data_IF_438028254822
#
_entry.id   IF_438028254822
#
_cell.length_a   1.000
_cell.length_b   1.000
_cell.length_c   1.000
_cell.angle_alpha   90.00
_cell.angle_beta   90.00
_cell.angle_gamma   90.00
#
_symmetry.space_group_name_H-M   'P 1'
#
loop_
_entity.id
_entity.type
_entity.pdbx_description
1 polymer ?
#
# COMPACT_ATOMS: atom_id res chain seq x y z
N UNK A 1 6.64 2.39 -14.34
CA UNK A 1 7.10 3.15 -12.75
C UNK A 1 7.59 2.38 -11.89
N UNK A 2 8.61 3.08 -11.55
CA UNK A 2 9.46 2.42 -10.68
C UNK A 2 9.25 2.89 -8.81
N UNK A 3 8.36 1.80 -7.99
CA UNK A 3 8.22 2.21 -6.45
C UNK A 3 9.09 1.45 -5.93
N UNK A 4 9.62 2.13 -4.62
CA UNK A 4 10.75 1.64 -4.04
C UNK A 4 10.34 2.67 -2.16
N UNK A 5 11.21 2.01 -1.57
CA UNK A 5 11.13 2.02 -0.22
C UNK A 5 12.21 3.02 0.02
N UNK A 6 13.31 3.01 -0.65
CA UNK A 6 15.19 3.17 -0.29
C UNK A 6 14.14 5.28 -0.91
N UNK A 7 15.36 6.14 -0.20
CA UNK A 7 15.08 7.79 -0.59
C UNK A 7 15.60 8.01 -2.02
N UNK A 8 16.30 7.13 -2.41
CA UNK A 8 16.77 6.90 -4.52
C UNK A 8 16.76 5.74 -4.92
N UNK A 9 16.93 5.49 -6.29
CA UNK A 9 17.40 4.43 -7.25
C UNK A 9 18.53 4.66 -7.47
N UNK A 10 19.22 3.38 -7.21
CA UNK A 10 20.82 3.04 -7.84
C UNK A 10 20.74 3.41 -9.08
N UNK A 11 22.14 3.88 -9.34
CA UNK A 11 22.14 4.26 -10.45
C UNK A 11 21.30 5.26 -11.89
N UNK A 12 20.68 6.06 -11.27
CA UNK A 12 19.44 6.96 -11.15
C UNK A 12 19.60 8.13 -10.91
N UNK A 13 19.34 9.23 -11.04
CA UNK A 13 19.34 10.59 -10.93
C UNK A 13 17.98 10.75 -10.50
N UNK A 14 17.65 11.56 -9.52
CA UNK A 14 16.11 12.25 -9.52
C UNK A 14 16.61 13.62 -10.29
N UNK A 15 15.99 14.08 -11.19
CA UNK A 15 15.96 15.22 -11.97
C UNK A 15 14.92 16.54 -11.52
N UNK A 16 13.94 15.63 -11.29
CA UNK A 16 12.30 16.56 -10.33
C UNK A 16 11.40 15.65 -9.46
N UNK A 17 11.50 16.83 -8.35
CA UNK A 17 10.62 16.12 -7.51
C UNK A 17 9.30 16.63 -7.80
N UNK A 18 8.10 15.94 -7.75
CA UNK A 18 6.43 16.05 -8.58
C UNK A 18 6.00 16.70 -7.52
N UNK A 19 5.75 15.85 -6.42
CA UNK A 19 5.02 15.89 -5.11
C UNK A 19 4.63 14.84 -4.63
N UNK A 20 4.15 14.81 -3.09
CA UNK A 20 4.05 13.97 -2.45
C UNK A 20 2.80 13.17 -2.70
N UNK A 21 2.55 12.08 -2.93
CA UNK A 21 1.58 10.54 -3.47
C UNK A 21 0.99 9.92 -2.61
N UNK A 22 -0.33 9.47 -2.48
CA UNK A 22 -0.73 8.51 -1.46
C UNK A 22 -1.72 7.42 -1.74
N UNK A 23 -1.66 6.41 -1.29
CA UNK A 23 -2.80 5.60 -2.30
C UNK A 23 -3.44 4.34 -0.71
N UNK A 24 -4.96 4.20 -0.94
CA UNK A 24 -4.94 3.54 0.21
C UNK A 24 -6.51 2.60 0.12
N UNK A 25 -6.47 1.75 0.86
CA UNK A 25 -7.28 0.53 0.71
C UNK A 25 -8.31 0.06 1.65
N UNK A 26 -9.13 0.38 1.70
CA UNK A 26 -10.15 0.15 3.12
C UNK A 26 -10.69 -1.69 2.59
N UNK A 27 -10.63 -2.49 3.94
CA UNK A 27 -11.46 -4.36 3.73
C UNK A 27 -12.04 -3.81 4.63
N UNK A 28 -13.49 -3.13 4.12
CA UNK A 28 -14.86 -3.72 4.98
C UNK A 28 -14.90 -4.20 6.03
N UNK A 29 -16.23 -3.82 6.60
CA UNK A 29 -16.30 -5.10 7.63
C UNK A 29 -16.61 -6.63 7.68
N UNK A 30 -17.47 -6.62 6.19
CA UNK A 30 -17.66 -8.21 6.21
C UNK A 30 -15.91 -8.93 6.05
N UNK A 31 -15.46 -8.33 4.89
CA UNK A 31 -14.03 -9.01 4.76
C UNK A 31 -13.49 -9.06 5.86
N UNK A 32 -13.24 -8.17 6.92
CA UNK A 32 -12.59 -8.09 8.06
C UNK A 32 -13.18 -9.25 9.05
N UNK A 33 -13.84 -9.14 9.08
CA UNK A 33 -14.72 -10.56 9.99
C UNK A 33 -14.67 -11.49 9.26
N UNK A 34 -15.11 -11.91 8.26
CA UNK A 34 -14.36 -13.05 7.85
C UNK A 34 -12.94 -13.98 7.97
N UNK A 35 -11.67 -12.69 7.59
CA UNK A 35 -10.07 -12.66 8.35
C UNK A 35 -10.06 -13.06 9.38
N UNK A 36 -11.12 -12.71 9.98
CA UNK A 36 -10.96 -13.01 11.97
C UNK A 36 -11.73 -14.32 12.08
N UNK A 37 -12.51 -14.85 11.47
CA UNK A 37 -13.28 -15.78 11.55
C UNK A 37 -12.37 -16.96 11.14
N UNK A 38 -11.73 -16.77 9.69
CA UNK A 38 -10.29 -17.67 9.05
C UNK A 38 -9.03 -17.92 10.39
N UNK A 39 -8.82 -16.77 11.17
CA UNK A 39 -7.48 -16.58 11.65
C UNK A 39 -7.77 -18.07 13.17
N UNK A 40 -8.95 -18.11 13.75
CA UNK A 40 -9.50 -18.94 14.59
C UNK A 40 -9.23 -20.96 13.96
N UNK A 41 -9.67 -21.03 12.95
CA UNK A 41 -9.10 -21.99 12.36
C UNK A 41 -7.76 -22.47 11.46
N UNK A 42 -7.27 -21.27 12.14
CA UNK A 42 -5.62 -21.44 11.69
C UNK A 42 -4.55 -22.76 12.18
N UNK A 43 -3.88 -23.23 11.42
CA UNK A 43 -3.20 -24.36 11.34
C UNK A 43 -1.46 -23.94 11.41
N UNK A 44 -0.84 -23.97 12.41
CA UNK A 44 0.49 -23.57 12.28
C UNK A 44 0.83 -22.11 12.14
N UNK A 45 -0.08 -20.90 12.60
CA UNK A 45 -0.53 -19.90 12.71
C UNK A 45 -0.55 -18.87 11.95
N UNK A 46 -0.62 -19.61 10.39
CA UNK A 46 -1.07 -18.89 9.35
C UNK A 46 -2.51 -18.98 8.44
N UNK A 47 -2.79 -18.09 8.14
CA UNK A 47 -4.22 -17.64 7.66
C UNK A 47 -4.04 -17.24 6.23
N UNK A 48 -4.22 -18.69 5.26
CA UNK A 48 -4.22 -18.11 3.44
C UNK A 48 -5.10 -16.58 3.20
N UNK A 49 -6.24 -16.67 3.77
CA UNK A 49 -7.44 -16.14 3.52
C UNK A 49 -6.75 -14.53 3.61
N UNK A 50 -6.36 -14.62 5.29
CA UNK A 50 -5.92 -13.25 5.81
C UNK A 50 -4.64 -12.64 4.72
N UNK A 51 -3.68 -13.36 4.78
CA UNK A 51 -2.71 -13.12 3.74
C UNK A 51 -2.89 -12.70 2.52
N UNK A 52 -3.84 -13.00 1.88
CA UNK A 52 -4.11 -13.10 0.28
C UNK A 52 -5.07 -11.83 0.29
N UNK A 53 -5.90 -11.33 1.47
CA UNK A 53 -6.39 -10.06 1.29
C UNK A 53 -5.68 -9.00 1.80
N UNK A 54 -4.92 -9.12 2.43
CA UNK A 54 -3.70 -7.75 2.67
C UNK A 54 -2.32 -7.76 1.66
N UNK A 55 -2.21 -8.97 0.63
CA UNK A 55 -1.76 -8.98 -0.49
C UNK A 55 -2.37 -7.90 -1.32
N UNK A 56 -3.97 -7.96 -1.37
CA UNK A 56 -4.74 -7.30 -2.22
C UNK A 56 -4.65 -5.95 -2.13
N UNK A 57 -4.66 -5.70 -0.80
CA UNK A 57 -5.14 -4.51 -0.26
C UNK A 57 -3.45 -3.27 -0.54
N UNK A 58 -2.45 -3.97 -0.24
CA UNK A 58 -1.30 -3.31 -0.37
C UNK A 58 -1.17 -3.22 -2.13
N UNK A 59 -1.83 -3.89 -2.36
CA UNK A 59 -1.41 -3.94 -4.28
C UNK A 59 -2.06 -2.21 -4.67
N UNK A 60 -3.23 -2.86 -4.15
CA UNK A 60 -4.06 -1.69 -4.48
C UNK A 60 -4.05 -0.27 -3.93
N UNK A 61 -3.23 -0.36 -2.97
CA UNK A 61 -2.82 0.93 -2.49
C UNK A 61 -1.33 1.42 -3.11
N UNK A 62 -0.61 0.64 -3.68
CA UNK A 62 0.10 1.31 -4.34
C UNK A 62 0.33 0.96 -5.93
N UNK A 63 -0.98 0.65 -6.19
CA UNK A 63 -1.47 0.92 -7.80
C UNK A 63 -2.03 1.95 -7.76
N UNK A 64 -2.78 2.82 -6.72
CA UNK A 64 -3.62 4.02 -6.37
C UNK A 64 -2.39 5.21 -6.59
N UNK A 65 -1.86 5.10 -5.33
CA UNK A 65 -0.14 5.64 -5.32
C UNK A 65 0.48 5.76 -6.84
N UNK A 66 0.80 4.75 -7.82
CA UNK A 66 1.46 4.82 -8.39
C UNK A 66 1.03 5.78 -10.04
N UNK A 67 -0.72 5.28 -9.79
CA UNK A 67 -1.54 6.51 -10.56
C UNK A 67 -1.50 7.57 -10.39
N UNK A 68 -1.38 8.45 -9.62
CA UNK A 68 -0.99 9.45 -8.97
C UNK A 68 0.53 10.42 -9.51
N UNK A 69 1.13 9.23 -9.17
CA UNK A 69 1.99 9.59 -9.72
C UNK A 69 2.14 9.76 -11.23
N UNK A 70 1.73 8.76 -11.66
CA UNK A 70 2.10 9.25 -13.43
C UNK A 70 1.24 10.55 -13.52
N UNK A 71 -0.21 10.56 -13.49
CA UNK A 71 -0.50 12.00 -13.36
C UNK A 71 0.59 13.36 -13.14
N UNK A 72 1.10 13.08 -11.91
CA UNK A 72 2.02 14.42 -12.18
C UNK A 72 3.18 14.76 -13.06
N UNK A 73 3.32 13.26 -13.93
CA UNK A 73 4.47 13.24 -14.30
C UNK A 73 5.63 12.51 -14.34
N UNK A 74 5.66 11.98 -13.61
CA UNK A 74 6.54 11.55 -12.56
C UNK A 74 6.55 9.90 -13.07
N UNK A 75 7.60 9.52 -13.10
CA UNK A 75 8.35 8.05 -13.61
C UNK A 75 8.70 7.47 -12.33
N UNK A 76 8.75 7.58 -10.81
CA UNK A 76 9.50 6.52 -10.14
C UNK A 76 8.20 7.39 -8.75
N UNK A 77 8.64 6.24 -7.90
CA UNK A 77 7.66 7.07 -6.42
C UNK A 77 8.99 6.89 -5.44
N UNK A 78 9.61 7.20 -4.73
CA UNK A 78 10.75 7.39 -3.77
C UNK A 78 10.20 7.37 -2.29
N UNK A 79 10.73 6.86 -1.50
CA UNK A 79 10.53 7.10 -0.14
C UNK A 79 8.98 6.21 0.55
N UNK A 80 8.68 5.59 -0.43
CA UNK A 80 7.56 4.67 0.47
C UNK A 80 7.34 3.82 1.80
N UNK A 81 6.24 4.58 2.31
CA UNK A 81 5.66 4.46 3.60
C UNK A 81 4.53 3.56 3.80
N UNK A 82 4.28 2.36 4.21
CA UNK A 82 2.89 1.35 3.99
C UNK A 82 2.37 1.17 5.80
N UNK A 83 1.53 2.11 5.89
CA UNK A 83 1.02 1.57 6.87
C UNK A 83 -0.60 0.74 6.81
N UNK A 84 -0.78 0.29 8.11
CA UNK A 84 -2.22 -0.56 8.45
C UNK A 84 -2.42 0.16 9.49
N UNK A 85 -3.59 0.70 9.38
CA UNK A 85 -5.01 0.68 10.65
C UNK A 85 -6.19 0.27 10.56
N UNK A 86 -6.32 -0.09 12.01
CA UNK A 86 -7.60 -0.46 11.79
C UNK A 86 -8.93 0.50 12.25
N UNK A 87 -9.83 0.80 11.44
CA UNK A 87 -10.85 1.95 11.48
C UNK A 87 -11.70 1.16 12.07
N UNK A 88 -12.73 2.19 12.45
CA UNK A 88 -14.01 1.76 13.00
C UNK A 88 -14.90 1.26 14.34
N UNK A 89 -15.88 1.34 14.98
CA UNK A 89 -16.45 0.74 16.09
C UNK A 89 -15.83 -0.99 16.17
N UNK A 90 -15.75 -0.88 17.05
CA UNK A 90 -15.23 -2.51 17.81
C UNK A 90 -14.37 -3.50 16.45
N UNK A 91 -13.46 -2.27 16.04
CA UNK A 91 -12.24 -2.53 14.72
C UNK A 91 -12.61 -3.80 14.05
N UNK A 92 -14.21 -3.07 13.08
CA UNK A 92 -14.25 -3.49 11.78
C UNK A 92 -14.22 -3.46 10.38
N UNK A 93 -12.96 -2.51 10.34
CA UNK A 93 -12.62 -2.07 9.17
C UNK A 93 -10.92 -2.16 9.11
N UNK A 94 -9.82 -2.25 8.27
CA UNK A 94 -8.71 -2.26 8.18
C UNK A 94 -8.69 -1.54 7.08
N UNK A 95 -7.26 -0.52 6.99
CA UNK A 95 -6.78 0.30 6.37
C UNK A 95 -5.73 0.25 5.85
N UNK A 96 -5.11 0.01 5.07
CA UNK A 96 -3.85 0.05 4.39
C UNK A 96 -3.41 1.13 3.41
N UNK A 97 -2.57 1.78 4.18
CA UNK A 97 -1.89 3.17 3.06
C UNK A 97 -0.76 3.18 2.72
N UNK A 98 -0.32 3.85 1.62
CA UNK A 98 1.18 3.90 0.77
C UNK A 98 1.14 5.32 0.74
N UNK A 99 1.91 6.27 1.15
CA UNK A 99 2.64 7.46 1.02
C UNK A 99 3.90 7.65 0.46
N UNK A 100 4.63 8.54 -0.52
CA UNK A 100 5.69 8.55 -0.88
C UNK A 100 5.95 9.87 -2.06
N UNK A 101 7.56 9.99 -2.67
CA UNK A 101 7.28 11.12 -3.31
C UNK A 101 7.63 10.73 -4.49
N UNK A 102 6.61 11.51 -5.99
CA UNK A 102 6.71 10.81 -6.74
C UNK A 102 7.91 11.74 -7.16
N UNK A 103 8.84 11.52 -8.37
CA UNK A 103 9.49 11.69 -8.82
C UNK A 103 10.19 11.75 -10.23
N UNK A 104 11.26 12.39 -11.35
CA UNK A 104 11.37 11.98 -12.75
C UNK A 104 12.64 11.81 -12.16
N UNK A 105 13.32 10.50 -12.51
CA UNK A 105 14.69 10.01 -12.74
C UNK A 105 15.27 9.72 -14.37
N UNK A 106 16.14 10.33 -14.20
CA UNK A 106 16.94 9.60 -15.34
C UNK A 106 18.43 8.80 -15.47
#
# INVERSE_FOLDING_TARGET
>A
MHLTTTPTLEGKRITRYCGIVAGEAVLGANVFKDMFAGIRDVVGGRSGTYEKELRKARKYALDELAEQAAELGANAVVGIDLDYEVLGEKNGMLMVSASGTAVVVE
#
